data_IF_673528984500
#
_entry.id   IF_673528984500
#
_cell.length_a   1.000
_cell.length_b   1.000
_cell.length_c   1.000
_cell.angle_alpha   90.00
_cell.angle_beta   90.00
_cell.angle_gamma   90.00
#
_symmetry.space_group_name_H-M   'P 1'
#
loop_
_entity.id
_entity.type
_entity.pdbx_description
1 polymer ?
#
# COMPACT_ATOMS: atom_id res chain seq x y z
N UNK A 1 67.25 -19.35 -20.15
CA UNK A 1 67.02 -18.45 -19.23
C UNK A 1 67.28 -17.08 -18.99
N UNK A 2 66.48 -16.01 -19.52
CA UNK A 2 65.27 -15.63 -19.78
C UNK A 2 65.23 -14.42 -19.88
N UNK A 3 64.48 -13.13 -20.20
CA UNK A 3 63.51 -12.17 -20.09
C UNK A 3 64.11 -11.16 -21.19
N UNK A 4 63.44 -10.97 -22.07
CA UNK A 4 62.64 -9.79 -23.32
C UNK A 4 61.59 -9.19 -22.28
N UNK A 5 61.43 -8.25 -21.67
CA UNK A 5 60.31 -7.20 -21.44
C UNK A 5 59.39 -7.06 -22.51
N UNK A 6 57.78 -6.62 -22.26
CA UNK A 6 56.64 -7.17 -23.05
C UNK A 6 56.40 -5.67 -22.86
N UNK A 7 56.47 -4.50 -22.95
CA UNK A 7 55.58 -3.25 -22.59
C UNK A 7 54.63 -3.22 -23.69
N UNK A 8 53.88 -3.38 -23.93
CA UNK A 8 52.78 -2.72 -24.92
C UNK A 8 52.01 -1.81 -24.44
N UNK A 9 52.31 -1.14 -25.48
CA UNK A 9 52.08 0.27 -25.64
C UNK A 9 49.98 1.08 -25.43
N UNK A 10 49.70 2.19 -24.14
CA UNK A 10 48.29 1.96 -24.07
C UNK A 10 47.72 2.60 -25.30
N UNK A 11 48.61 3.03 -26.28
CA UNK A 11 47.91 3.28 -27.26
C UNK A 11 47.45 2.29 -28.43
N UNK A 12 47.68 1.88 -28.45
CA UNK A 12 47.30 0.50 -29.44
C UNK A 12 45.49 -0.01 -29.24
N UNK A 13 45.35 -0.06 -27.87
CA UNK A 13 44.15 -0.32 -27.30
C UNK A 13 43.37 0.68 -27.97
N UNK A 14 43.34 1.98 -28.26
CA UNK A 14 42.54 3.12 -28.11
C UNK A 14 42.36 3.07 -29.69
N UNK A 15 43.36 2.65 -30.57
CA UNK A 15 43.00 2.35 -31.94
C UNK A 15 42.12 1.41 -32.75
N UNK A 16 42.16 0.39 -31.56
CA UNK A 16 41.32 -0.77 -31.84
C UNK A 16 39.63 -0.48 -31.71
N UNK A 17 39.46 0.38 -30.49
CA UNK A 17 38.26 0.69 -30.18
C UNK A 17 37.30 1.78 -31.29
N UNK A 18 38.08 2.49 -31.85
CA UNK A 18 37.61 3.38 -32.89
C UNK A 18 36.96 2.78 -34.35
N UNK A 19 38.14 1.65 -34.39
CA UNK A 19 37.53 0.75 -35.91
C UNK A 19 36.37 0.09 -35.32
N UNK A 20 35.80 -0.78 -34.29
CA UNK A 20 35.09 -1.00 -33.71
C UNK A 20 33.33 -0.09 -33.82
N UNK A 21 33.85 1.39 -33.76
CA UNK A 21 32.81 2.16 -33.12
C UNK A 21 32.39 2.65 -34.84
N UNK A 22 33.68 2.66 -35.58
CA UNK A 22 33.09 2.68 -37.17
C UNK A 22 32.72 1.64 -38.03
N UNK A 23 32.70 0.81 -37.48
CA UNK A 23 32.38 -0.54 -38.40
C UNK A 23 30.77 -0.77 -37.73
N UNK A 24 30.18 0.28 -36.87
CA UNK A 24 28.59 0.07 -36.99
C UNK A 24 27.93 1.03 -37.60
N UNK A 25 28.31 1.44 -38.68
CA UNK A 25 27.86 2.76 -39.28
C UNK A 25 27.65 2.43 -40.69
N UNK A 26 26.47 1.05 -40.90
CA UNK A 26 25.68 0.95 -42.06
C UNK A 26 24.46 1.89 -42.63
N UNK A 27 24.34 2.23 -43.81
CA UNK A 27 23.64 3.34 -44.73
C UNK A 27 22.67 3.55 -44.57
N UNK A 28 22.63 5.20 -44.60
CA UNK A 28 21.13 5.80 -45.30
C UNK A 28 20.00 5.41 -45.93
N UNK A 29 19.36 4.80 -46.12
CA UNK A 29 17.93 4.66 -47.03
C UNK A 29 17.26 5.31 -46.89
N UNK A 30 17.07 6.17 -48.12
CA UNK A 30 15.90 7.16 -48.40
C UNK A 30 14.72 6.22 -48.63
N UNK A 31 13.54 6.51 -47.85
CA UNK A 31 12.09 6.42 -48.79
C UNK A 31 11.36 7.15 -47.44
N UNK A 32 10.18 8.05 -48.22
CA UNK A 32 9.17 8.87 -47.99
C UNK A 32 8.03 7.91 -47.12
N UNK A 33 7.57 7.58 -45.61
CA UNK A 33 5.93 8.18 -45.84
C UNK A 33 6.06 8.39 -43.96
N UNK A 34 4.67 9.31 -44.29
CA UNK A 34 4.75 9.28 -42.69
C UNK A 34 3.48 9.20 -41.92
N UNK A 35 3.20 8.14 -40.92
CA UNK A 35 2.28 7.89 -40.29
C UNK A 35 1.88 8.49 -39.00
N UNK A 36 0.37 8.82 -38.74
CA UNK A 36 -0.19 10.41 -38.16
C UNK A 36 -0.09 9.49 -36.75
N UNK A 37 0.27 10.55 -36.18
CA UNK A 37 0.38 11.08 -34.57
C UNK A 37 -0.93 11.13 -34.11
N UNK A 38 -1.97 10.19 -33.33
CA UNK A 38 -2.01 9.85 -32.31
C UNK A 38 -2.57 8.82 -31.64
N UNK A 39 -1.99 7.74 -31.36
CA UNK A 39 -2.34 6.98 -30.22
C UNK A 39 -1.39 6.59 -28.80
N UNK A 40 -2.28 6.89 -27.80
CA UNK A 40 -2.31 6.97 -26.50
C UNK A 40 -1.48 5.66 -26.06
N UNK A 41 -0.25 6.00 -25.60
CA UNK A 41 0.47 4.83 -24.99
C UNK A 41 0.18 4.07 -24.10
N UNK A 42 -1.02 3.16 -24.19
CA UNK A 42 -1.26 1.86 -23.53
C UNK A 42 0.01 1.36 -22.80
N UNK A 43 0.27 1.62 -21.40
CA UNK A 43 1.43 0.55 -20.48
C UNK A 43 0.82 -0.95 -20.72
N UNK A 44 1.39 -1.52 -21.93
CA UNK A 44 1.38 -2.19 -22.01
C UNK A 44 1.61 -3.32 -20.33
N UNK A 45 0.98 -3.70 -19.29
CA UNK A 45 1.49 -4.45 -18.49
C UNK A 45 1.62 -5.80 -18.55
N UNK A 46 2.27 -5.78 -19.05
CA UNK A 46 3.39 -7.26 -19.18
C UNK A 46 4.51 -7.05 -18.03
N UNK A 47 3.40 -8.42 -16.75
CA UNK A 47 4.35 -8.71 -16.11
C UNK A 47 5.62 -9.54 -16.62
N UNK A 48 6.81 -9.15 -16.47
CA UNK A 48 7.71 -9.99 -16.92
C UNK A 48 7.81 -11.54 -15.89
N UNK A 49 8.01 -12.50 -16.32
CA UNK A 49 8.46 -13.73 -15.15
C UNK A 49 9.19 -13.43 -13.99
N UNK A 50 8.65 -14.35 -12.98
CA UNK A 50 9.42 -13.48 -11.67
C UNK A 50 11.27 -14.64 -11.88
N UNK A 51 12.23 -13.95 -12.86
CA UNK A 51 13.60 -14.01 -12.51
C UNK A 51 13.91 -13.18 -11.11
N UNK A 52 14.21 -14.42 -10.10
CA UNK A 52 14.19 -13.80 -8.85
C UNK A 52 15.94 -12.96 -8.67
N UNK A 53 16.73 -13.14 -9.51
CA UNK A 53 17.93 -13.02 -9.61
C UNK A 53 17.61 -11.11 -10.60
N UNK A 54 16.94 -11.00 -11.69
CA UNK A 54 16.70 -10.02 -12.07
C UNK A 54 16.15 -9.26 -10.98
N UNK A 55 15.01 -9.49 -10.25
CA UNK A 55 14.66 -8.66 -8.60
C UNK A 55 15.95 -8.34 -8.14
N UNK A 56 16.80 -9.26 -7.42
CA UNK A 56 17.86 -9.17 -6.69
C UNK A 56 18.72 -7.90 -7.14
N UNK A 57 19.18 -8.15 -8.31
CA UNK A 57 20.09 -7.50 -8.86
C UNK A 57 19.41 -5.86 -8.57
N UNK A 58 17.98 -5.40 -9.46
CA UNK A 58 17.52 -4.03 -9.18
C UNK A 58 17.29 -3.83 -8.08
N UNK A 59 16.85 -4.57 -7.23
CA UNK A 59 16.93 -3.95 -5.36
C UNK A 59 18.32 -3.62 -5.08
N UNK A 60 19.43 -4.42 -5.76
CA UNK A 60 21.09 -4.10 -5.62
C UNK A 60 20.53 -2.92 -5.88
N UNK A 61 20.93 -2.36 -6.94
CA UNK A 61 21.21 -1.53 -7.54
C UNK A 61 20.37 -0.05 -7.14
N UNK A 62 19.11 -0.49 -7.05
CA UNK A 62 18.87 0.62 -5.95
C UNK A 62 18.83 1.29 -4.67
N UNK A 63 19.47 0.59 -3.79
CA UNK A 63 20.24 0.53 -3.02
C UNK A 63 21.37 0.91 -3.17
N UNK A 64 22.06 1.00 -3.84
CA UNK A 64 23.80 1.66 -4.13
C UNK A 64 23.54 2.86 -4.44
N UNK A 65 22.29 3.28 -5.45
CA UNK A 65 21.73 4.51 -5.87
C UNK A 65 21.74 5.25 -4.70
N UNK A 66 20.59 5.07 -3.45
CA UNK A 66 20.61 5.54 -2.27
C UNK A 66 21.81 5.52 -1.50
N UNK A 67 22.67 4.42 -1.23
CA UNK A 67 23.99 4.77 -0.19
C UNK A 67 24.49 6.09 -1.37
N UNK A 68 24.57 6.09 -2.45
CA UNK A 68 25.56 7.25 -3.27
C UNK A 68 24.91 8.72 -2.95
N UNK A 69 23.15 8.74 -3.03
CA UNK A 69 23.06 10.02 -2.65
C UNK A 69 22.89 10.02 -1.07
N UNK A 70 23.25 9.33 -0.03
CA UNK A 70 22.98 9.57 1.22
C UNK A 70 24.51 9.83 1.53
N UNK A 71 25.52 9.31 0.72
CA UNK A 71 26.96 9.89 0.93
C UNK A 71 26.95 11.27 0.16
N UNK A 72 26.61 11.65 -0.58
CA UNK A 72 26.75 12.93 -0.67
C UNK A 72 25.64 14.03 0.18
N UNK A 73 24.28 13.60 0.60
CA UNK A 73 23.74 14.51 1.71
C UNK A 73 24.84 14.56 2.98
N UNK A 74 25.49 13.17 2.73
CA UNK A 74 26.18 13.32 4.32
C UNK A 74 27.70 14.44 4.54
N UNK A 75 28.08 14.62 2.88
CA UNK A 75 29.04 15.20 3.12
C UNK A 75 28.71 16.48 2.30
N UNK A 76 27.44 17.22 2.87
CA UNK A 76 27.03 18.46 2.53
C UNK A 76 26.87 18.74 1.32
N UNK A 77 27.25 17.98 -0.06
CA UNK A 77 26.51 17.90 -1.22
C UNK A 77 25.13 18.30 -1.31
N UNK A 78 24.34 18.76 -1.15
CA UNK A 78 23.18 18.64 -1.58
C UNK A 78 22.81 19.66 -2.64
N UNK A 79 22.13 19.28 -4.01
CA UNK A 79 22.52 19.60 -4.95
C UNK A 79 21.43 20.68 -5.39
N UNK A 80 22.47 22.27 -4.68
CA UNK A 80 21.56 23.26 -4.81
C UNK A 80 20.42 23.68 -3.66
N UNK A 81 19.96 23.06 -3.13
CA UNK A 81 18.91 22.66 -1.47
C UNK A 81 19.97 22.99 -0.76
N UNK A 82 19.70 24.56 0.09
CA UNK A 82 20.40 24.54 1.32
C UNK A 82 19.51 23.39 2.32
N UNK A 83 20.59 22.69 3.43
CA UNK A 83 20.00 22.19 4.56
C UNK A 83 18.90 22.65 5.62
N UNK A 84 18.94 24.19 4.99
CA UNK A 84 17.42 24.38 6.30
C UNK A 84 16.49 24.39 4.95
N UNK A 85 16.25 24.64 3.77
CA UNK A 85 14.90 24.19 2.94
C UNK A 85 14.79 22.94 3.26
N UNK A 86 15.79 22.16 2.87
CA UNK A 86 15.58 20.34 3.37
C UNK A 86 14.46 20.16 4.79
N UNK A 87 14.78 20.86 5.96
CA UNK A 87 14.52 20.95 7.10
C UNK A 87 13.05 21.66 7.01
N UNK A 88 13.03 22.47 6.23
CA UNK A 88 11.53 22.92 6.15
C UNK A 88 10.46 22.04 5.02
N UNK A 89 11.22 21.68 4.27
CA UNK A 89 10.14 20.79 3.20
C UNK A 89 9.91 19.54 4.24
N UNK A 90 10.29 19.43 5.78
CA UNK A 90 10.50 18.04 6.22
C UNK A 90 9.03 18.05 6.76
N UNK A 91 8.14 16.65 6.55
CA UNK A 91 6.48 17.24 7.32
C UNK A 91 7.23 16.47 9.10
N UNK A 92 6.58 17.25 9.78
CA UNK A 92 6.45 17.48 11.26
C UNK A 92 5.78 16.17 11.51
N UNK A 93 6.20 15.08 11.84
CA UNK A 93 4.99 13.57 12.08
C UNK A 93 4.47 14.35 13.78
N UNK A 94 5.06 14.52 14.57
CA UNK A 94 4.89 14.85 15.75
C UNK A 94 3.54 16.07 15.93
N UNK A 95 3.52 17.08 15.32
CA UNK A 95 2.54 17.86 14.40
C UNK A 95 0.99 17.60 13.98
N UNK A 96 1.59 16.50 13.38
CA UNK A 96 0.50 16.03 11.98
C UNK A 96 -0.74 15.14 13.27
N UNK A 97 -0.01 14.40 14.36
CA UNK A 97 -0.63 13.55 14.66
C UNK A 97 -1.38 14.13 16.46
N UNK A 98 -0.92 15.67 16.39
CA UNK A 98 -2.03 16.33 17.49
C UNK A 98 -3.36 16.67 16.81
N UNK A 99 -3.06 17.44 15.39
CA UNK A 99 -4.11 17.93 14.63
C UNK A 99 -5.33 16.79 14.48
N UNK A 100 -5.13 15.53 14.14
CA UNK A 100 -5.82 14.50 14.39
C UNK A 100 -6.56 14.35 15.70
N UNK A 101 -6.05 14.64 17.27
CA UNK A 101 -6.66 14.27 18.50
C UNK A 101 -7.46 15.21 18.63
N UNK A 102 -7.49 16.36 17.95
CA UNK A 102 -8.28 17.60 18.38
C UNK A 102 -9.68 17.72 17.90
N UNK A 103 -9.77 17.03 16.27
CA UNK A 103 -11.16 16.38 15.65
C UNK A 103 -11.90 15.75 16.80
N UNK A 104 -12.77 16.19 17.84
CA UNK A 104 -13.96 15.26 18.12
C UNK A 104 -14.60 14.87 17.51
N UNK A 105 -15.53 13.56 17.22
CA UNK A 105 -16.47 13.72 16.46
C UNK A 105 -17.87 14.02 17.18
N UNK A 106 -18.54 14.16 15.80
CA UNK A 106 -20.06 14.62 16.65
C UNK A 106 -20.57 13.75 17.40
N UNK A 107 -21.29 14.32 18.44
CA UNK A 107 -22.21 14.01 19.44
C UNK A 107 -23.60 12.68 18.27
N UNK A 108 -23.53 11.73 18.72
CA UNK A 108 -24.67 11.56 18.45
C UNK A 108 -26.00 11.79 19.24
N UNK A 109 -26.74 12.14 17.69
CA UNK A 109 -28.13 12.55 17.95
C UNK A 109 -29.30 11.65 18.73
N UNK A 110 -29.78 12.15 19.54
CA UNK A 110 -30.64 10.99 20.55
C UNK A 110 -31.34 10.19 19.98
N UNK A 111 -31.62 9.24 19.16
CA UNK A 111 -32.29 8.39 18.71
C UNK A 111 -33.40 7.78 19.25
N UNK A 112 -33.97 8.23 20.52
CA UNK A 112 -34.63 8.07 21.44
C UNK A 112 -36.24 8.48 20.56
N UNK A 113 -35.82 9.59 19.67
CA UNK A 113 -37.04 10.10 19.58
C UNK A 113 -37.90 9.19 18.01
N UNK A 114 -36.78 8.39 17.50
CA UNK A 114 -37.37 7.69 16.11
C UNK A 114 -38.27 7.20 16.47
N UNK A 115 -39.31 6.23 15.72
CA UNK A 115 -40.01 5.43 15.53
C UNK A 115 -39.24 4.05 15.17
N UNK A 116 -39.50 2.85 15.76
CA UNK A 116 -38.72 2.01 15.31
C UNK A 116 -39.85 1.22 14.13
N UNK A 117 -39.44 0.95 12.68
CA UNK A 117 -40.19 0.75 11.51
C UNK A 117 -39.64 -0.52 11.52
N UNK A 118 -40.50 -1.53 10.68
CA UNK A 118 -40.32 -2.93 10.38
C UNK A 118 -39.76 -2.78 8.85
N UNK A 119 -38.29 -3.66 8.01
CA UNK A 119 -38.47 -3.20 7.01
C UNK A 119 -37.58 -3.72 6.39
N UNK A 120 -37.70 -4.41 4.62
CA UNK A 120 -37.05 -5.43 4.24
C UNK A 120 -35.88 -4.72 3.53
N UNK A 121 -34.80 -5.23 4.17
CA UNK A 121 -33.39 -4.91 3.86
C UNK A 121 -33.26 -5.48 2.31
N UNK A 122 -31.76 -5.36 1.85
CA UNK A 122 -31.35 -5.65 0.47
C UNK A 122 -31.52 -7.45 0.46
N UNK A 123 -31.51 -8.44 1.42
CA UNK A 123 -31.17 -9.90 1.34
C UNK A 123 -32.57 -10.35 0.90
N UNK A 124 -33.78 -9.37 1.02
CA UNK A 124 -35.25 -9.78 1.56
C UNK A 124 -35.58 -10.34 3.03
N UNK A 125 -34.90 -10.07 3.95
CA UNK A 125 -34.61 -9.90 5.21
C UNK A 125 -35.66 -9.12 6.11
N UNK A 126 -36.79 -9.26 7.13
CA UNK A 126 -37.18 -8.24 7.73
C UNK A 126 -36.36 -7.64 9.02
N UNK A 127 -36.46 -6.30 9.03
CA UNK A 127 -35.29 -6.05 10.20
C UNK A 127 -35.53 -4.67 10.93
N UNK A 128 -35.80 -4.49 12.04
CA UNK A 128 -36.37 -3.79 12.86
C UNK A 128 -35.46 -2.54 13.12
N UNK A 129 -35.92 -1.19 12.72
CA UNK A 129 -34.50 -0.10 12.97
C UNK A 129 -35.42 1.15 12.84
N UNK A 130 -34.70 2.76 13.28
CA UNK A 130 -35.17 3.80 13.17
C UNK A 130 -35.80 4.16 12.22
N UNK A 131 -36.69 5.03 11.94
CA UNK A 131 -37.23 5.31 10.69
C UNK A 131 -35.63 6.36 10.06
N UNK A 132 -35.73 6.76 10.63
CA UNK A 132 -33.42 7.93 10.03
C UNK A 132 -32.72 6.77 9.90
N UNK A 133 -32.58 5.79 9.98
CA UNK A 133 -31.66 4.76 9.80
C UNK A 133 -31.82 4.09 8.61
N UNK A 134 -33.00 3.55 8.24
CA UNK A 134 -33.46 3.15 6.68
C UNK A 134 -33.38 4.22 5.70
N UNK A 135 -32.46 3.22 4.95
CA UNK A 135 -32.62 3.48 3.81
C UNK A 135 -33.51 4.32 2.84
N UNK A 136 -33.45 5.61 2.09
CA UNK A 136 -34.76 5.67 1.56
C UNK A 136 -35.63 5.32 1.10
N UNK A 137 -34.69 4.31 -0.04
CA UNK A 137 -35.12 3.39 -1.16
C UNK A 137 -35.82 2.25 -0.73
N UNK A 138 -35.64 1.56 0.77
CA UNK A 138 -36.45 0.69 1.21
C UNK A 138 -37.69 1.26 2.49
N UNK A 139 -37.58 2.45 2.22
CA UNK A 139 -39.01 2.61 2.85
C UNK A 139 -40.28 2.87 1.84
N UNK A 140 -41.08 2.15 1.90
CA UNK A 140 -42.44 2.17 1.58
C UNK A 140 -42.81 4.22 0.61
N UNK A 141 -42.92 3.72 -0.57
CA UNK A 141 -42.78 4.85 -1.45
C UNK A 141 -44.36 5.27 -1.09
N UNK A 142 -45.15 6.11 -0.21
CA UNK A 142 -46.30 6.34 -0.73
C UNK A 142 -46.46 7.36 -1.66
N UNK A 143 -47.04 6.65 -2.79
CA UNK A 143 -47.98 6.61 -3.95
C UNK A 143 -48.64 8.07 -3.24
N UNK A 144 -48.25 9.36 -3.14
CA UNK A 144 -49.20 10.32 -3.10
C UNK A 144 -49.68 10.01 -4.33
N UNK A 145 -51.41 9.92 -4.28
CA UNK A 145 -51.93 9.71 -5.64
C UNK A 145 -52.02 11.44 -6.04
N UNK A 146 -51.27 12.19 -6.75
CA UNK A 146 -51.38 13.34 -7.43
C UNK A 146 -52.51 13.34 -7.71
N UNK A 147 -54.12 13.32 -7.92
CA UNK A 147 -55.36 13.91 -8.14
C UNK A 147 -54.58 15.69 -8.37
N UNK A 148 -54.96 15.64 -9.26
CA UNK A 148 -55.32 16.67 -10.21
C UNK A 148 -54.16 17.99 -10.60
N UNK A 149 -53.64 17.76 -12.06
CA UNK A 149 -53.82 18.93 -12.81
C UNK A 149 -54.52 18.17 -14.21
N UNK A 150 -55.26 18.41 -14.11
CA UNK A 150 -56.80 18.50 -15.87
C UNK A 150 -55.94 19.08 -16.93
N UNK A 151 -56.20 18.20 -17.92
CA UNK A 151 -55.87 18.88 -19.04
C UNK A 151 -54.14 19.26 -19.87
N UNK A 152 -53.64 17.85 -18.92
CA UNK A 152 -52.08 17.58 -20.31
C UNK A 152 -52.57 17.07 -22.09
N UNK A 153 -52.48 17.91 -22.75
CA UNK A 153 -53.05 17.79 -24.09
C UNK A 153 -51.92 16.29 -24.22
N UNK A 154 -52.15 15.06 -24.66
CA UNK A 154 -51.00 14.61 -24.45
C UNK A 154 -51.09 14.06 -26.40
N UNK A 155 -50.24 15.01 -27.23
CA UNK A 155 -50.44 15.01 -28.78
C UNK A 155 -49.77 13.28 -28.70
N UNK A 156 -50.59 12.88 -30.28
CA UNK A 156 -49.80 11.52 -30.47
C UNK A 156 -48.32 10.92 -29.80
N UNK A 157 -48.65 10.70 -28.99
CA UNK A 157 -47.00 9.84 -28.53
C UNK A 157 -46.28 8.79 -29.35
N UNK A 158 -45.70 9.13 -30.51
CA UNK A 158 -45.58 8.35 -31.29
C UNK A 158 -44.01 7.51 -30.87
N UNK A 159 -44.34 6.40 -29.93
CA UNK A 159 -43.10 6.15 -29.16
C UNK A 159 -42.27 6.81 -27.77
N UNK A 160 -42.71 6.32 -26.96
CA UNK A 160 -42.10 6.00 -25.68
C UNK A 160 -40.72 5.30 -26.05
N UNK A 161 -39.22 5.55 -25.90
CA UNK A 161 -38.43 4.76 -25.63
C UNK A 161 -38.51 3.18 -24.66
N UNK A 162 -39.09 2.50 -24.62
CA UNK A 162 -39.31 1.39 -23.92
C UNK A 162 -38.02 1.03 -24.18
N UNK A 163 -37.55 0.88 -22.30
CA UNK A 163 -36.18 0.23 -21.93
C UNK A 163 -36.62 -1.02 -22.35
N UNK A 164 -36.28 -2.38 -23.50
CA UNK A 164 -35.99 -3.55 -23.74
C UNK A 164 -34.53 -4.11 -23.21
N UNK A 165 -34.38 -4.53 -22.03
CA UNK A 165 -32.77 -4.74 -21.81
C UNK A 165 -32.27 -5.80 -22.51
N UNK A 166 -31.00 -5.85 -23.09
CA UNK A 166 -30.57 -6.62 -23.87
C UNK A 166 -30.81 -7.75 -22.95
N UNK A 167 -30.19 -9.09 -23.72
CA UNK A 167 -30.20 -10.51 -23.74
C UNK A 167 -29.35 -10.34 -22.26
N UNK A 168 -29.65 -10.83 -21.31
CA UNK A 168 -28.06 -10.82 -20.38
C UNK A 168 -27.26 -11.67 -20.64
N UNK A 169 -26.03 -11.26 -21.24
CA UNK A 169 -25.17 -11.53 -21.44
C UNK A 169 -24.49 -12.24 -20.28
N UNK A 170 -24.11 -13.84 -21.11
CA UNK A 170 -24.25 -15.21 -19.68
C UNK A 170 -22.66 -14.41 -18.89
N UNK A 171 -22.81 -14.27 -17.39
CA UNK A 171 -21.66 -13.52 -16.87
C UNK A 171 -21.06 -13.99 -16.97
N UNK A 172 -19.49 -13.28 -17.26
CA UNK A 172 -18.41 -13.81 -17.38
C UNK A 172 -17.58 -14.39 -15.92
N UNK A 173 -17.33 -15.40 -16.16
CA UNK A 173 -16.83 -16.78 -15.13
C UNK A 173 -15.92 -15.65 -14.70
N UNK A 174 -16.05 -15.61 -13.15
CA UNK A 174 -14.94 -14.66 -12.28
C UNK A 174 -13.32 -15.38 -12.93
N UNK A 175 -12.38 -14.27 -13.01
CA UNK A 175 -10.91 -14.42 -13.00
C UNK A 175 -10.34 -13.87 -12.78
N UNK A 176 -9.59 -14.53 -11.57
CA UNK A 176 -8.81 -13.72 -10.90
C UNK A 176 -7.47 -13.38 -11.39
N UNK A 177 -6.83 -13.82 -12.50
CA UNK A 177 -6.33 -12.58 -13.48
C UNK A 177 -6.80 -11.00 -13.63
N UNK A 178 -8.02 -11.00 -14.14
CA UNK A 178 -8.32 -10.16 -14.22
C UNK A 178 -9.15 -8.67 -13.54
N UNK A 179 -9.52 -9.54 -12.17
CA UNK A 179 -9.94 -9.15 -11.04
C UNK A 179 -8.45 -7.55 -10.37
N UNK A 180 -8.63 -6.94 -10.13
CA UNK A 180 -7.83 -6.13 -8.97
C UNK A 180 -7.80 -5.57 -8.48
N UNK A 181 -9.35 -5.66 -7.86
CA UNK A 181 -10.19 -4.29 -6.99
C UNK A 181 -10.06 -5.12 -5.20
N UNK A 182 -10.04 -6.53 -5.09
CA UNK A 182 -10.01 -7.00 -4.14
C UNK A 182 -8.99 -8.33 -3.24
N UNK A 183 -7.51 -7.78 -3.83
CA UNK A 183 -6.77 -8.60 -3.65
C UNK A 183 -5.88 -8.16 -2.26
N UNK A 184 -5.68 -9.27 -1.55
CA UNK A 184 -5.34 -9.17 0.09
C UNK A 184 -3.97 -9.16 -0.15
N UNK A 185 -3.18 -9.01 0.75
CA UNK A 185 -1.91 -9.90 0.64
C UNK A 185 -1.15 -10.93 1.05
N UNK A 186 -2.52 -11.98 1.28
CA UNK A 186 -2.42 -13.27 1.66
C UNK A 186 -2.86 -13.81 0.16
N UNK A 187 -3.06 -13.25 -1.03
CA UNK A 187 -3.43 -13.69 -2.46
C UNK A 187 -2.71 -14.64 -2.68
N UNK A 188 -3.39 -15.94 -3.40
CA UNK A 188 -2.20 -17.08 -4.01
C UNK A 188 -3.65 -17.30 -5.03
N UNK A 189 -3.25 -17.78 -6.29
CA UNK A 189 -3.91 -18.39 -7.18
C UNK A 189 -3.14 -19.78 -7.83
N UNK A 190 -4.33 -20.48 -7.06
CA UNK A 190 -3.80 -21.50 -8.41
C UNK A 190 -4.02 -21.75 -9.75
N UNK A 191 -3.76 -23.05 -10.19
CA UNK A 191 -3.41 -23.18 -11.39
C UNK A 191 -4.82 -23.99 -11.70
N UNK A 192 -5.33 -23.60 -13.24
CA UNK A 192 -6.53 -24.51 -13.24
C UNK A 192 -6.52 -26.07 -13.59
N UNK A 193 -4.93 -26.64 -13.83
CA UNK A 193 -4.96 -27.48 -14.41
C UNK A 193 -5.21 -28.60 -12.56
N UNK A 194 -5.14 -29.23 -12.89
CA UNK A 194 -5.93 -30.40 -11.60
C UNK A 194 -4.44 -30.53 -10.79
N UNK A 195 -3.40 -31.03 -11.69
CA UNK A 195 -2.72 -31.58 -11.49
C UNK A 195 -1.26 -30.60 -10.48
N UNK A 196 -0.97 -29.57 -11.42
CA UNK A 196 -0.70 -28.44 -11.14
C UNK A 196 -1.11 -27.96 -9.36
N UNK A 197 -2.47 -28.27 -9.60
CA UNK A 197 -2.91 -26.97 -8.24
C UNK A 197 -2.75 -27.90 -7.19
N UNK A 198 -2.71 -29.51 -7.36
CA UNK A 198 -2.28 -30.07 -6.04
C UNK A 198 -0.84 -30.26 -5.69
N UNK A 199 0.03 -29.81 -6.77
CA UNK A 199 1.61 -29.70 -6.47
C UNK A 199 1.47 -28.22 -5.48
N UNK A 200 0.48 -27.50 -6.17
CA UNK A 200 0.56 -26.04 -5.29
C UNK A 200 0.33 -25.98 -3.61
N UNK A 201 -1.11 -26.93 -3.79
CA UNK A 201 -1.50 -26.94 -2.71
C UNK A 201 -0.66 -27.60 -1.45
N UNK A 202 0.13 -29.00 -1.91
CA UNK A 202 1.04 -29.77 -1.51
C UNK A 202 2.24 -28.67 -0.98
N UNK A 203 2.96 -27.72 -1.47
CA UNK A 203 3.79 -26.93 -1.07
C UNK A 203 3.08 -25.91 -0.42
N UNK A 204 2.09 -25.57 -0.53
CA UNK A 204 1.68 -24.58 0.49
C UNK A 204 1.27 -24.84 1.64
N UNK A 205 1.10 -26.36 1.82
CA UNK A 205 0.84 -27.20 3.12
C UNK A 205 2.03 -27.45 4.05
N UNK A 206 3.24 -27.87 2.81
CA UNK A 206 4.95 -27.52 3.61
C UNK A 206 5.37 -26.23 3.91
N UNK A 207 4.56 -25.35 3.64
CA UNK A 207 5.16 -24.04 3.51
C UNK A 207 4.36 -23.78 4.91
N UNK A 208 3.07 -23.82 5.71
CA UNK A 208 2.14 -24.09 6.35
C UNK A 208 3.15 -24.35 8.04
N UNK A 209 3.27 -25.98 7.32
CA UNK A 209 3.88 -26.73 8.86
C UNK A 209 5.11 -26.33 8.91
N UNK A 210 6.04 -25.79 8.26
CA UNK A 210 7.32 -25.37 8.34
C UNK A 210 7.32 -24.08 9.65
N UNK A 211 6.34 -23.03 8.83
CA UNK A 211 6.02 -22.09 9.48
C UNK A 211 5.64 -22.17 11.14
N UNK A 212 4.71 -23.18 11.22
CA UNK A 212 3.75 -23.52 12.65
C UNK A 212 5.05 -24.00 12.85
N UNK A 213 6.16 -25.28 12.80
CA UNK A 213 6.83 -25.45 13.31
C UNK A 213 7.91 -24.31 14.17
N UNK A 214 8.27 -23.54 13.02
CA UNK A 214 8.92 -22.39 13.57
C UNK A 214 8.62 -21.39 14.88
N UNK A 215 7.21 -21.48 14.66
CA UNK A 215 6.45 -20.52 15.47
C UNK A 215 6.16 -21.12 16.97
N UNK A 216 6.14 -22.57 16.82
CA UNK A 216 6.09 -23.58 18.33
C UNK A 216 7.48 -23.59 18.40
N UNK A 217 8.07 -24.18 17.67
CA UNK A 217 9.65 -23.87 18.64
C UNK A 217 10.05 -22.64 19.37
N UNK A 218 10.06 -21.57 18.89
CA UNK A 218 10.03 -20.09 18.63
C UNK A 218 9.07 -20.16 20.37
N UNK A 219 8.22 -20.14 20.49
CA UNK A 219 7.31 -20.28 21.47
C UNK A 219 7.44 -20.93 22.41
N UNK A 220 8.08 -22.33 22.31
CA UNK A 220 8.68 -24.06 23.14
C UNK A 220 9.86 -22.88 24.07
N UNK A 221 10.78 -22.66 22.60
CA UNK A 221 12.14 -22.02 23.53
C UNK A 221 11.90 -20.21 24.12
N UNK A 222 10.89 -20.16 24.60
CA UNK A 222 10.99 -18.87 25.58
C UNK A 222 11.17 -17.36 24.45
N UNK A 223 10.72 -17.15 23.08
CA UNK A 223 10.89 -15.80 22.44
C UNK A 223 10.64 -14.91 22.53
N UNK A 224 9.31 -15.13 23.50
CA UNK A 224 8.75 -14.00 25.00
C UNK A 224 9.75 -13.76 26.14
N UNK A 225 9.90 -14.93 26.55
CA UNK A 225 10.96 -14.48 27.60
C UNK A 225 12.49 -13.75 27.30
N UNK A 226 12.71 -14.39 26.20
CA UNK A 226 14.34 -13.94 25.81
C UNK A 226 13.85 -11.98 24.88
N UNK A 227 12.78 -12.16 24.79
CA UNK A 227 12.88 -10.62 24.50
C UNK A 227 12.47 -10.12 25.75
N UNK A 228 11.52 -10.23 26.53
CA UNK A 228 11.38 -9.70 27.81
C UNK A 228 12.87 -9.19 28.48
N UNK A 229 13.42 -10.78 28.70
CA UNK A 229 15.29 -10.19 28.89
C UNK A 229 15.90 -9.62 28.52
N UNK A 230 16.03 -9.24 27.33
CA UNK A 230 17.07 -7.92 26.29
C UNK A 230 16.08 -7.13 26.92
N UNK A 231 14.84 -6.70 26.34
CA UNK A 231 13.89 -5.60 26.64
C UNK A 231 14.59 -4.89 28.10
N UNK A 232 14.51 -5.45 28.83
CA UNK A 232 14.72 -5.36 30.36
C UNK A 232 16.60 -5.01 30.42
N UNK A 233 17.09 -5.17 29.93
CA UNK A 233 18.65 -5.41 30.35
C UNK A 233 18.89 -4.04 28.84
N UNK A 234 17.94 -3.49 27.88
CA UNK A 234 18.06 -2.49 27.49
C UNK A 234 17.53 -1.19 28.37
N UNK A 235 16.58 -1.14 29.45
CA UNK A 235 15.76 -0.56 29.86
C UNK A 235 17.06 -0.58 30.78
N UNK A 236 17.52 -1.35 31.51
CA UNK A 236 19.16 -0.90 32.49
C UNK A 236 19.79 -0.33 31.45
N UNK A 237 20.55 -0.47 30.81
CA UNK A 237 21.30 0.62 30.18
C UNK A 237 21.07 1.71 29.70
N UNK A 238 19.78 1.71 29.45
CA UNK A 238 19.19 3.32 29.33
C UNK A 238 18.96 4.13 30.71
N UNK A 239 18.89 3.46 31.37
CA UNK A 239 18.90 4.07 33.10
C UNK A 239 20.26 4.63 33.68
N UNK A 240 20.53 3.53 33.39
CA UNK A 240 22.16 4.20 33.76
C UNK A 240 22.81 5.32 33.01
N UNK A 241 22.81 4.95 31.84
CA UNK A 241 22.69 6.01 30.96
C UNK A 241 21.98 7.55 30.93
N UNK A 242 21.31 7.64 31.50
CA UNK A 242 20.60 8.42 32.09
C UNK A 242 20.65 9.20 33.28
N UNK A 243 21.06 8.33 33.94
CA UNK A 243 22.04 8.53 35.41
C UNK A 243 23.18 9.25 35.05
N UNK A 244 24.18 8.79 34.27
CA UNK A 244 25.12 9.47 33.52
C UNK A 244 25.00 10.86 33.31
N UNK A 245 23.90 11.02 32.45
CA UNK A 245 24.02 12.28 31.27
C UNK A 245 23.01 13.51 32.44
N UNK A 246 21.85 12.98 33.31
CA UNK A 246 21.12 13.98 34.16
C UNK A 246 21.10 13.86 35.31
N UNK A 247 21.96 13.00 35.93
CA UNK A 247 22.23 12.69 37.09
C UNK A 247 20.77 12.03 38.15
N UNK A 248 21.34 11.86 39.64
CA UNK A 248 19.99 10.98 40.18
C UNK A 248 18.99 11.53 40.33
N UNK A 249 19.08 13.03 40.90
CA UNK A 249 17.98 13.95 41.55
C UNK A 249 16.74 13.64 40.15
N UNK A 250 17.45 14.42 39.11
CA UNK A 250 16.48 14.78 37.89
C UNK A 250 15.99 13.24 37.56
N UNK A 251 16.46 12.64 37.56
CA UNK A 251 16.11 11.16 37.15
C UNK A 251 14.93 10.76 37.92
N UNK A 252 15.29 10.57 39.27
CA UNK A 252 14.38 10.53 40.39
C UNK A 252 12.78 11.38 39.85
N UNK A 253 12.88 12.67 40.33
CA UNK A 253 12.01 13.71 40.05
C UNK A 253 11.13 13.28 38.87
N UNK A 254 11.64 12.59 37.81
CA UNK A 254 11.28 12.93 36.24
C UNK A 254 10.11 11.01 36.51
N UNK A 255 10.85 9.78 37.29
CA UNK A 255 10.50 8.74 37.71
C UNK A 255 9.12 9.36 38.30
N UNK A 256 9.04 10.06 39.45
CA UNK A 256 7.86 10.33 40.38
C UNK A 256 6.48 11.44 39.51
N UNK A 257 7.07 12.21 38.75
CA UNK A 257 6.24 12.81 37.61
C UNK A 257 5.13 11.93 36.58
N UNK A 258 6.62 10.76 36.55
CA UNK A 258 5.42 9.87 35.61
C UNK A 258 4.61 9.06 36.16
N UNK A 259 4.77 8.72 37.29
CA UNK A 259 3.97 8.06 38.91
C UNK A 259 2.84 8.60 38.86
N UNK A 260 3.49 9.68 39.08
CA UNK A 260 1.78 11.01 39.10
C UNK A 260 0.78 10.70 38.34
N UNK A 261 1.47 10.82 37.03
CA UNK A 261 0.85 11.17 35.89
C UNK A 261 -0.04 9.82 35.54
N UNK A 262 0.77 8.61 35.77
CA UNK A 262 -0.25 7.45 35.90
C UNK A 262 -1.29 7.40 36.31
N UNK A 263 -0.71 7.51 37.85
CA UNK A 263 -2.28 7.58 38.70
C UNK A 263 -3.21 8.45 38.59
N UNK A 264 -3.19 10.17 37.78
CA UNK A 264 -3.97 10.55 37.80
C UNK A 264 -5.09 10.54 36.52
N UNK A 265 -3.99 9.38 35.72
CA UNK A 265 -5.18 9.02 34.33
C UNK A 265 -5.79 7.95 34.75
N UNK A 266 -6.04 7.17 35.90
CA UNK A 266 -5.96 6.02 36.56
C UNK A 266 -7.61 6.51 37.51
N UNK A 267 -7.48 7.87 37.43
CA UNK A 267 -8.74 8.21 37.91
C UNK A 267 -9.61 9.03 36.81
N UNK A 268 -11.23 8.78 37.14
CA UNK A 268 -12.12 9.05 36.03
C UNK A 268 -11.94 10.53 36.32
N UNK A 269 -11.65 11.57 34.80
CA UNK A 269 -11.93 12.97 35.02
C UNK A 269 -13.37 13.39 35.30
N UNK A 270 -13.74 13.95 36.68
CA UNK A 270 -14.87 14.14 37.04
C UNK A 270 -15.65 15.33 36.01
#
# INVERSE_FOLDING_TARGET
MGGASMSASLLGLKAELERTRASAAAPRRTSSSKPPKVAAKARSLHSPPRDDEVSHNQVRRSLERKARTYAQLSSGKYAGVSQAALLESSIDWTRKVHEHQSSSPPESADHDADPMVEYIDEFGRTRVSHLSEIPRHLLPREEKEEEEDGTVIYGPAQSFPVYTPAPRVAAKKFDARQEMRYRGAAFYRFSTDQLQRERQMNELAQQHSHTQAIRSTTQRKGGTSLLKTRLAQRAHKVHDERLRILGPAAVHQRSQRIQQARLAALLPST
#
